data_IF_269233709929
#
_entry.id   IF_269233709929
#
_cell.length_a   1.000
_cell.length_b   1.000
_cell.length_c   1.000
_cell.angle_alpha   90.00
_cell.angle_beta   90.00
_cell.angle_gamma   90.00
#
_symmetry.space_group_name_H-M   'P 1'
#
loop_
_entity.id
_entity.type
_entity.pdbx_description
1 polymer ?
#
# COMPACT_ATOMS: atom_id res chain seq x y z
N UNK A 1 -4.14 -3.62 41.87
CA UNK A 1 -3.91 -3.03 41.19
C UNK A 1 -5.51 -1.96 40.42
N UNK A 2 -5.87 -0.98 40.24
CA UNK A 2 -6.71 -0.34 39.49
C UNK A 2 -5.84 -0.16 38.22
N UNK A 3 -7.29 -1.07 37.00
CA UNK A 3 -6.46 -0.43 35.87
C UNK A 3 -6.91 0.79 35.14
N UNK A 4 -5.87 0.89 34.40
CA UNK A 4 -5.56 3.00 34.00
C UNK A 4 -6.21 3.26 32.72
N UNK A 5 -7.43 1.90 32.57
CA UNK A 5 -8.40 2.15 31.51
C UNK A 5 -9.82 1.50 32.50
N UNK A 6 -10.63 1.95 31.33
CA UNK A 6 -12.41 1.35 31.74
C UNK A 6 -12.34 0.77 30.35
N UNK A 7 -13.90 -0.31 30.77
CA UNK A 7 -14.52 -1.19 29.60
C UNK A 7 -14.46 -0.65 28.39
N UNK A 8 -15.11 0.67 28.36
CA UNK A 8 -15.57 1.16 27.53
C UNK A 8 -14.04 1.75 26.21
N UNK A 9 -13.32 2.29 27.36
CA UNK A 9 -11.74 2.56 26.51
C UNK A 9 -11.32 1.48 25.79
N UNK A 10 -11.59 0.34 26.48
CA UNK A 10 -10.93 -1.02 26.02
C UNK A 10 -11.76 -1.58 24.50
N UNK A 11 -13.11 -1.07 24.45
CA UNK A 11 -14.12 -1.19 23.36
C UNK A 11 -13.81 -0.36 22.34
N UNK A 12 -13.18 1.16 22.86
CA UNK A 12 -12.84 1.89 22.26
C UNK A 12 -11.54 0.80 20.89
N UNK A 13 -10.84 0.88 21.85
CA UNK A 13 -9.41 0.43 21.07
C UNK A 13 -9.79 -0.67 20.14
N UNK A 14 -10.59 -1.61 20.60
CA UNK A 14 -11.02 -2.57 19.99
C UNK A 14 -12.11 -2.17 18.52
N UNK A 15 -12.72 -1.39 18.72
CA UNK A 15 -13.22 -0.76 17.89
C UNK A 15 -12.76 -0.01 16.01
N UNK A 16 -11.62 0.06 16.54
CA UNK A 16 -10.72 0.36 15.78
C UNK A 16 -9.54 -0.66 15.46
N UNK A 17 -9.31 -1.31 16.15
CA UNK A 17 -8.80 -2.60 15.81
C UNK A 17 -9.58 -3.26 14.59
N UNK A 18 -11.22 -3.59 14.65
CA UNK A 18 -11.93 -4.14 13.69
C UNK A 18 -12.22 -3.38 12.33
N UNK A 19 -12.15 -1.47 12.85
CA UNK A 19 -12.51 -1.12 11.31
C UNK A 19 -10.94 -1.08 10.90
N UNK A 20 -9.86 -1.08 11.33
CA UNK A 20 -8.81 -1.21 10.59
C UNK A 20 -8.62 -2.72 9.80
N UNK A 21 -8.85 -3.89 10.68
CA UNK A 21 -9.25 -4.99 9.98
C UNK A 21 -9.32 -4.94 8.87
N UNK A 22 -10.90 -4.18 8.87
CA UNK A 22 -12.11 -3.95 7.66
C UNK A 22 -11.30 -3.54 6.62
N UNK A 23 -10.32 -2.34 6.76
CA UNK A 23 -9.70 -1.47 5.75
C UNK A 23 -8.49 -2.50 5.36
N UNK A 24 -7.93 -3.61 5.81
CA UNK A 24 -6.67 -3.86 5.54
C UNK A 24 -7.20 -5.14 4.46
N UNK A 25 -8.85 -5.71 4.80
CA UNK A 25 -9.46 -6.60 3.72
C UNK A 25 -9.91 -5.79 1.86
N UNK A 26 -9.79 -4.28 2.42
CA UNK A 26 -10.39 -4.00 1.13
C UNK A 26 -9.14 -3.76 -0.24
N UNK A 27 -9.32 -4.50 -1.34
CA UNK A 27 -8.23 -4.24 -2.40
C UNK A 27 -7.03 -3.01 -2.87
N UNK A 28 -8.12 -1.41 -2.59
CA UNK A 28 -7.66 -0.38 -2.51
C UNK A 28 -6.63 -0.41 -1.55
N UNK A 29 -6.24 -1.21 -0.45
CA UNK A 29 -5.46 -1.17 -0.12
C UNK A 29 -3.87 -1.82 -0.14
N UNK A 30 -4.91 -2.73 -0.79
CA UNK A 30 -3.87 -4.00 -1.54
C UNK A 30 -2.34 -2.99 -2.27
N UNK A 31 -1.28 -4.75 -2.82
CA UNK A 31 0.02 -4.29 -3.37
C UNK A 31 -0.38 -3.98 -4.62
N UNK A 32 -1.62 -4.23 -5.43
CA UNK A 32 -2.23 -4.07 -6.84
C UNK A 32 -2.83 -3.16 -7.03
N UNK A 33 -3.50 -2.18 -5.98
CA UNK A 33 -4.38 -0.57 -6.42
C UNK A 33 -3.25 0.33 -6.81
N UNK A 34 -3.37 0.86 -8.10
CA UNK A 34 -2.69 1.94 -8.95
C UNK A 34 -3.56 2.71 -8.46
N UNK A 35 -2.04 4.07 -8.43
CA UNK A 35 -1.93 4.97 -8.03
C UNK A 35 -0.77 6.07 -8.20
N UNK A 36 -0.98 6.11 -9.56
CA UNK A 36 0.17 6.94 -10.40
C UNK A 36 0.22 8.13 -11.19
N UNK A 37 0.85 8.65 -11.88
CA UNK A 37 0.48 9.81 -12.83
C UNK A 37 2.11 9.55 -13.62
N UNK A 38 1.68 10.84 -14.92
CA UNK A 38 3.09 10.52 -15.96
C UNK A 38 2.36 11.49 -16.52
N UNK A 39 3.66 12.00 -17.84
CA UNK A 39 3.38 13.44 -18.61
C UNK A 39 3.69 14.52 -17.71
N UNK A 40 3.61 16.00 -18.63
CA UNK A 40 4.35 17.06 -18.29
C UNK A 40 3.14 17.84 -17.42
N UNK A 41 3.13 18.89 -16.21
CA UNK A 41 2.24 19.50 -15.70
C UNK A 41 0.92 20.34 -16.54
N UNK A 42 1.12 20.18 -17.38
CA UNK A 42 0.10 20.98 -18.26
C UNK A 42 -0.77 19.41 -18.86
N UNK A 43 -0.25 18.79 -19.40
CA UNK A 43 -0.74 17.48 -19.36
C UNK A 43 -0.92 16.21 -18.64
N UNK A 44 -1.42 16.49 -17.84
CA UNK A 44 -0.75 15.06 -16.55
C UNK A 44 -1.78 14.10 -16.48
N UNK A 45 -1.33 12.87 -17.40
CA UNK A 45 -2.44 11.62 -17.36
C UNK A 45 -2.07 10.62 -15.52
N UNK A 46 -3.52 10.67 -14.96
CA UNK A 46 -3.56 10.13 -14.08
C UNK A 46 -4.04 8.68 -13.94
N UNK A 47 -3.24 7.43 -13.43
CA UNK A 47 -3.61 6.78 -13.30
C UNK A 47 -4.24 5.86 -12.23
N UNK A 48 -5.65 5.36 -11.75
CA UNK A 48 -5.97 4.98 -10.96
C UNK A 48 -6.60 3.87 -10.69
N UNK A 49 -6.58 3.11 -9.77
CA UNK A 49 -7.38 2.06 -9.35
C UNK A 49 -9.13 2.14 -9.33
N UNK A 50 -9.07 0.76 -9.82
CA UNK A 50 -11.06 0.81 -9.50
C UNK A 50 -11.86 1.71 -8.51
N UNK A 51 -12.70 2.37 -9.13
CA UNK A 51 -13.73 2.88 -8.45
C UNK A 51 -14.55 2.34 -7.47
N UNK A 52 -15.13 1.61 -7.51
CA UNK A 52 -15.88 0.34 -6.58
C UNK A 52 -14.73 0.03 -5.05
N UNK A 53 -13.52 -0.80 -5.92
CA UNK A 53 -12.49 -0.75 -4.56
C UNK A 53 -12.55 0.40 -4.01
N UNK A 54 -11.95 1.78 -4.53
CA UNK A 54 -12.03 2.86 -3.81
C UNK A 54 -12.97 3.10 -2.72
N UNK A 55 -14.20 3.33 -3.39
CA UNK A 55 -15.62 3.50 -2.57
C UNK A 55 -15.99 2.91 -1.42
N UNK A 56 -15.40 1.49 -1.45
CA UNK A 56 -15.63 0.16 -0.35
C UNK A 56 -14.69 0.83 0.36
N UNK A 57 -13.42 0.86 0.55
CA UNK A 57 -12.39 1.29 1.36
C UNK A 57 -12.65 2.53 2.25
N UNK A 58 -13.56 4.09 1.35
CA UNK A 58 -13.76 4.62 2.29
C UNK A 58 -15.02 4.59 3.46
N UNK A 59 -15.59 3.65 3.65
CA UNK A 59 -16.39 2.76 4.70
C UNK A 59 -15.54 2.86 5.45
N UNK A 60 -14.66 1.93 5.84
CA UNK A 60 -13.73 1.68 6.73
C UNK A 60 -13.00 3.03 7.27
N UNK A 61 -12.34 3.63 6.14
CA UNK A 61 -11.84 4.14 6.28
C UNK A 61 -12.51 5.95 7.25
N UNK A 62 -13.57 6.15 6.97
CA UNK A 62 -14.19 7.02 7.60
C UNK A 62 -15.19 7.06 9.22
N UNK A 63 -14.81 5.22 9.26
CA UNK A 63 -15.35 4.86 10.68
C UNK A 63 -14.36 5.19 11.23
N UNK A 64 -13.18 5.39 10.78
CA UNK A 64 -11.82 5.58 11.35
C UNK A 64 -12.04 7.44 11.91
N UNK A 65 -11.93 7.65 10.57
CA UNK A 65 -11.52 9.31 9.96
C UNK A 65 -12.58 10.34 10.99
N UNK A 66 -13.94 9.55 11.10
CA UNK A 66 -14.57 11.33 11.66
C UNK A 66 -14.96 10.61 13.48
N UNK A 67 -14.59 12.05 13.74
CA UNK A 67 -14.45 12.31 15.21
C UNK A 67 -15.79 12.02 16.34
N UNK A 68 -16.91 11.71 15.85
CA UNK A 68 -18.31 11.28 16.41
C UNK A 68 -18.03 9.48 16.71
N UNK A 69 -17.35 8.75 15.63
CA UNK A 69 -17.11 7.38 15.33
C UNK A 69 -16.30 6.51 16.73
N UNK A 70 -16.80 5.75 17.49
CA UNK A 70 -16.21 4.89 18.52
C UNK A 70 -14.37 4.61 17.98
N UNK A 71 -14.71 4.09 16.85
CA UNK A 71 -13.28 3.90 16.42
C UNK A 71 -11.95 5.31 16.16
N UNK A 72 -12.34 6.18 16.38
CA UNK A 72 -11.91 7.64 15.90
C UNK A 72 -10.14 7.56 16.40
N UNK A 73 -9.74 7.62 14.77
CA UNK A 73 -7.93 7.40 15.08
C UNK A 73 -7.08 8.07 16.85
N UNK A 74 -7.54 9.56 16.96
CA UNK A 74 -7.46 10.10 17.63
C UNK A 74 -7.60 10.03 19.18
N UNK A 75 -8.45 9.45 18.93
CA UNK A 75 -9.50 8.60 20.67
C UNK A 75 -8.54 8.23 21.26
N UNK A 76 -8.18 6.95 20.54
CA UNK A 76 -7.43 5.80 20.63
C UNK A 76 -6.29 6.04 20.87
N UNK A 77 -5.25 6.72 19.85
CA UNK A 77 -4.27 7.13 20.48
C UNK A 77 -4.07 7.96 22.02
N UNK A 78 -5.17 8.89 22.70
CA UNK A 78 -5.04 9.49 23.65
C UNK A 78 -5.34 8.22 24.94
N UNK A 79 -5.90 7.20 24.48
CA UNK A 79 -6.01 6.06 25.34
C UNK A 79 -4.56 5.22 25.71
N UNK A 80 -4.33 5.03 24.47
CA UNK A 80 -2.85 4.41 24.16
C UNK A 80 -1.84 5.13 24.62
N UNK A 81 -1.63 7.07 24.90
CA UNK A 81 -0.80 7.36 25.32
C UNK A 81 -1.37 7.05 26.89
N UNK A 82 -1.98 6.93 27.42
CA UNK A 82 -2.83 7.26 29.21
C UNK A 82 -2.94 6.20 29.67
N UNK A 83 -2.29 4.99 29.36
CA UNK A 83 -2.53 3.52 29.77
C UNK A 83 -1.25 2.65 30.15
N UNK A 84 -0.23 3.68 30.65
CA UNK A 84 1.10 2.89 31.28
C UNK A 84 1.08 1.43 30.23
N UNK A 85 1.17 1.89 29.13
CA UNK A 85 1.62 0.92 27.95
C UNK A 85 3.56 1.13 27.97
N UNK A 86 3.77 0.49 27.14
CA UNK A 86 5.30 0.25 27.34
C UNK A 86 5.92 1.19 26.52
N UNK A 87 7.37 2.11 26.45
CA UNK A 87 7.75 2.98 26.16
C UNK A 87 7.92 2.35 24.24
N UNK A 88 8.02 1.32 24.04
CA UNK A 88 8.20 0.25 22.44
C UNK A 88 6.79 0.97 21.91
N UNK A 89 5.76 0.64 22.55
CA UNK A 89 4.08 0.41 22.05
C UNK A 89 3.92 2.05 22.08
N UNK A 90 4.34 3.08 22.77
CA UNK A 90 3.73 4.19 22.75
C UNK A 90 4.66 5.28 21.70
N UNK A 91 5.36 5.12 21.97
CA UNK A 91 6.72 5.54 21.01
C UNK A 91 6.41 5.26 19.23
N UNK A 92 6.19 3.80 18.94
CA UNK A 92 5.60 3.50 18.11
C UNK A 92 4.40 4.26 17.25
N UNK A 93 3.26 4.18 18.41
CA UNK A 93 1.74 5.02 18.10
C UNK A 93 2.52 6.23 17.56
N UNK A 94 3.23 7.21 18.20
CA UNK A 94 3.82 8.43 18.31
C UNK A 94 4.43 8.68 16.80
N UNK A 95 5.54 7.77 16.31
CA UNK A 95 5.90 7.89 15.21
C UNK A 95 4.83 8.40 13.88
N UNK A 96 3.91 7.09 14.16
CA UNK A 96 3.32 6.71 13.05
C UNK A 96 1.73 8.20 13.40
N UNK A 97 1.48 8.15 14.32
CA UNK A 97 0.61 9.79 14.49
C UNK A 97 1.69 11.03 13.51
N UNK A 98 2.85 10.98 14.27
CA UNK A 98 3.37 12.41 13.75
C UNK A 98 3.30 12.31 11.90
N UNK A 99 4.03 10.99 11.17
CA UNK A 99 3.54 10.24 10.21
C UNK A 99 2.28 11.27 9.22
N UNK A 100 1.60 10.44 9.97
CA UNK A 100 -0.59 10.89 9.77
C UNK A 100 -0.41 12.81 9.75
N UNK A 101 0.07 13.41 10.75
CA UNK A 101 -0.24 14.39 11.09
C UNK A 101 1.08 15.29 9.89
N UNK A 102 1.62 15.17 9.37
CA UNK A 102 2.54 15.36 7.99
C UNK A 102 1.88 15.86 7.50
N UNK A 103 1.20 14.78 6.83
CA UNK A 103 0.36 14.66 5.52
C UNK A 103 -1.32 15.46 5.53
N UNK A 104 -1.64 15.74 7.32
CA UNK A 104 -2.55 16.95 7.38
C UNK A 104 -2.40 17.70 7.29
N UNK A 105 -1.34 18.26 7.65
CA UNK A 105 -0.83 19.49 8.15
C UNK A 105 -0.02 20.11 6.73
N UNK A 106 0.49 19.71 5.87
CA UNK A 106 1.07 20.23 4.90
C UNK A 106 0.05 20.81 3.71
N UNK A 107 0.38 22.22 2.92
CA UNK A 107 -0.45 22.76 2.99
C UNK A 107 -0.34 22.88 1.15
N UNK A 108 0.63 22.46 0.72
CA UNK A 108 1.08 21.69 -1.13
C UNK A 108 1.28 20.22 -0.94
N UNK A 109 0.33 19.74 -1.44
CA UNK A 109 0.21 18.31 -1.89
C UNK A 109 0.56 18.26 -3.12
N UNK A 110 1.63 16.93 -3.70
CA UNK A 110 1.84 16.64 -4.95
C UNK A 110 0.37 17.46 -6.20
N UNK A 111 0.98 18.47 -7.30
CA UNK A 111 0.46 19.26 -7.95
C UNK A 111 -0.08 20.82 -7.61
N UNK A 112 0.36 21.00 -6.62
CA UNK A 112 0.18 22.83 -5.69
C UNK A 112 -1.40 22.45 -5.72
N UNK A 113 -1.88 21.76 -5.17
CA UNK A 113 -2.94 21.59 -4.46
C UNK A 113 -2.99 22.61 -3.06
N UNK A 114 -3.02 23.50 -3.20
CA UNK A 114 -2.69 24.99 -1.92
C UNK A 114 -4.17 24.48 -1.29
N UNK A 115 -3.79 23.23 -0.40
CA UNK A 115 -5.19 23.09 0.28
C UNK A 115 -4.58 21.73 1.40
N UNK A 116 -5.30 22.20 3.18
CA UNK A 116 -4.09 21.05 4.00
C UNK A 116 -4.94 19.98 3.44
N UNK A 117 -4.19 18.45 3.90
CA UNK A 117 -4.21 16.98 3.56
C UNK A 117 -6.07 17.05 3.81
N UNK A 118 -6.31 17.32 5.74
CA UNK A 118 -7.57 17.14 6.50
C UNK A 118 -8.47 18.18 5.51
N UNK A 119 -8.36 19.09 4.92
CA UNK A 119 -9.30 19.90 4.03
C UNK A 119 -10.16 19.10 2.73
N UNK A 120 -8.54 18.50 1.86
CA UNK A 120 -9.02 17.88 0.74
C UNK A 120 -10.08 16.18 1.12
N UNK A 121 -9.42 15.75 2.38
CA UNK A 121 -10.19 14.33 2.46
C UNK A 121 -11.66 14.84 3.07
N UNK A 122 -11.97 15.87 3.82
CA UNK A 122 -13.30 16.20 4.91
C UNK A 122 -14.13 16.84 3.45
N UNK A 123 -13.31 17.58 2.89
CA UNK A 123 -14.60 17.61 1.38
C UNK A 123 -14.91 16.52 0.49
N UNK A 124 -13.96 15.26 0.13
CA UNK A 124 -14.64 14.66 -0.38
C UNK A 124 -15.52 13.93 0.34
N UNK A 125 -14.77 12.79 1.80
CA UNK A 125 -16.05 12.39 2.65
C UNK A 125 -17.52 13.02 2.73
N UNK A 126 -17.45 14.30 2.70
CA UNK A 126 -18.30 14.64 3.24
C UNK A 126 -19.37 15.25 1.72
N UNK A 127 -18.88 15.73 1.24
CA UNK A 127 -19.91 16.05 -0.27
C UNK A 127 -19.99 14.99 -1.36
N UNK A 128 -18.88 13.81 -1.44
CA UNK A 128 -19.59 12.84 -3.00
C UNK A 128 -19.64 11.30 -1.74
N UNK A 129 -19.38 11.42 -0.97
CA UNK A 129 -20.04 9.75 0.03
C UNK A 129 -21.14 9.68 0.90
N UNK A 130 -21.23 11.06 1.45
CA UNK A 130 -21.64 11.18 2.63
C UNK A 130 -23.49 11.98 2.14
N UNK A 131 -24.43 10.77 1.79
CA UNK A 131 -25.82 11.20 1.47
C UNK A 131 -25.79 12.22 3.00
N UNK A 132 -25.91 13.48 3.11
CA UNK A 132 -26.36 14.13 4.06
C UNK A 132 -25.67 15.17 4.48
N UNK A 133 -25.67 16.62 4.27
CA UNK A 133 -25.17 17.67 4.85
C UNK A 133 -25.25 17.45 6.30
N UNK A 134 -23.56 17.55 6.90
CA UNK A 134 -22.98 17.45 8.33
C UNK A 134 -23.48 19.23 8.34
N UNK A 135 -24.12 19.13 9.15
CA UNK A 135 -24.41 20.53 9.50
C UNK A 135 -23.18 21.79 9.32
N UNK A 136 -23.06 22.54 8.68
CA UNK A 136 -22.44 23.73 9.02
C UNK A 136 -21.08 24.02 8.28
N UNK A 137 -20.34 22.68 7.53
CA UNK A 137 -19.13 22.44 7.52
C UNK A 137 -18.87 21.63 5.77
N UNK A 138 -18.18 22.18 4.66
CA UNK A 138 -18.10 21.42 3.55
C UNK A 138 -19.47 21.29 2.33
N UNK A 139 -19.84 22.74 2.13
CA UNK A 139 -20.73 22.38 1.23
C UNK A 139 -20.49 22.07 -0.44
N UNK A 140 -21.31 21.77 -1.14
CA UNK A 140 -21.32 20.80 -2.08
C UNK A 140 -20.29 22.15 -3.24
N UNK A 141 -20.85 23.24 -3.18
CA UNK A 141 -20.05 24.41 -3.86
C UNK A 141 -19.04 24.52 -3.45
N UNK A 142 -18.46 24.71 -1.98
CA UNK A 142 -16.64 24.22 -1.99
C UNK A 142 -15.82 23.24 -2.49
N UNK A 143 -16.58 21.82 -2.54
CA UNK A 143 -15.72 20.82 -3.49
C UNK A 143 -15.91 21.63 -4.73
N UNK A 144 -16.91 21.89 -5.52
CA UNK A 144 -17.22 22.66 -6.94
C UNK A 144 -16.09 23.63 -7.06
N UNK A 145 -15.49 24.60 -6.15
CA UNK A 145 -14.71 25.41 -6.42
C UNK A 145 -13.17 25.03 -6.29
N UNK A 146 -12.92 23.88 -5.47
CA UNK A 146 -12.05 23.03 -5.21
C UNK A 146 -11.64 22.79 -6.81
N UNK A 147 -12.33 21.94 -7.23
CA UNK A 147 -11.96 21.41 -8.67
C UNK A 147 -12.31 22.19 -9.47
N UNK A 148 -12.54 23.13 -9.68
CA UNK A 148 -12.67 24.50 -10.54
C UNK A 148 -11.59 24.93 -10.48
N UNK A 149 -10.79 25.20 -9.28
CA UNK A 149 -9.12 25.92 -9.02
C UNK A 149 -8.51 25.04 -8.85
N UNK A 150 -8.41 23.85 -8.80
CA UNK A 150 -7.46 23.03 -8.76
C UNK A 150 -7.19 21.63 -10.05
N UNK A 151 -8.16 21.82 -10.73
CA UNK A 151 -8.89 20.50 -11.60
C UNK A 151 -9.10 18.84 -11.07
N UNK A 152 -10.11 18.44 -11.77
CA UNK A 152 -10.70 16.89 -10.70
C UNK A 152 -9.72 16.07 -11.03
N UNK A 153 -8.80 15.66 -12.02
CA UNK A 153 -7.96 14.61 -11.44
C UNK A 153 -7.08 15.09 -10.58
N UNK A 154 -6.12 16.16 -10.96
CA UNK A 154 -5.20 16.47 -9.49
C UNK A 154 -5.68 16.25 -8.01
N UNK A 155 -7.23 16.95 -8.29
CA UNK A 155 -8.16 16.92 -6.62
C UNK A 155 -8.49 15.89 -6.03
N UNK A 156 -8.59 14.55 -7.53
CA UNK A 156 -9.04 13.24 -6.72
C UNK A 156 -7.81 12.54 -6.67
N UNK A 157 -6.05 12.65 -7.92
CA UNK A 157 -5.38 12.09 -7.17
C UNK A 157 -4.97 12.40 -5.63
N UNK A 158 -4.82 13.95 -5.11
CA UNK A 158 -4.33 14.14 -3.86
C UNK A 158 -5.08 13.36 -2.75
N UNK A 159 -6.92 13.51 -3.41
CA UNK A 159 -7.61 12.50 -2.05
C UNK A 159 -6.93 11.15 -1.81
N UNK A 160 -7.27 10.63 -2.80
CA UNK A 160 -6.78 9.18 -2.89
C UNK A 160 -5.53 8.82 -1.97
N UNK A 161 -4.36 9.78 -2.74
CA UNK A 161 -3.00 9.68 -2.32
C UNK A 161 -2.90 9.53 -0.52
N UNK A 162 -3.93 10.88 0.21
CA UNK A 162 -3.96 11.10 1.45
C UNK A 162 -5.05 9.87 2.02
N UNK A 163 -5.79 9.33 1.15
CA UNK A 163 -6.51 8.48 1.92
C UNK A 163 -5.61 6.69 1.97
N UNK A 164 -4.83 6.95 0.94
CA UNK A 164 -4.07 5.72 0.95
C UNK A 164 -3.20 5.68 2.26
N UNK A 165 -2.20 7.00 2.02
CA UNK A 165 -0.97 6.76 3.19
C UNK A 165 -1.85 7.20 4.82
N UNK A 166 -2.74 7.75 4.45
CA UNK A 166 -2.92 7.87 6.23
C UNK A 166 -3.83 6.79 6.77
N UNK A 167 -4.20 6.13 5.54
CA UNK A 167 -4.88 4.92 5.74
C UNK A 167 -4.23 3.64 6.37
N UNK A 168 -2.70 3.51 5.97
CA UNK A 168 -1.55 2.74 5.95
C UNK A 168 -1.15 3.17 7.35
N UNK A 169 -0.94 4.65 7.59
CA UNK A 169 -0.88 5.18 9.00
C UNK A 169 -1.84 4.26 9.80
N UNK A 170 -3.08 4.42 9.64
CA UNK A 170 -3.96 3.54 10.85
C UNK A 170 -3.93 2.08 10.74
N UNK A 171 -3.33 1.66 9.50
CA UNK A 171 -2.97 0.24 10.04
C UNK A 171 -1.86 -0.20 10.70
N UNK A 172 -0.82 0.22 10.56
CA UNK A 172 0.30 0.79 11.11
C UNK A 172 0.37 0.88 12.68
N UNK A 173 -0.97 2.11 13.23
CA UNK A 173 -1.04 1.98 14.56
C UNK A 173 -1.77 0.68 15.10
N UNK A 174 -2.70 0.28 14.23
CA UNK A 174 -3.68 -1.02 14.55
C UNK A 174 -2.64 -2.37 15.12
N UNK A 175 -1.49 -2.43 14.27
CA UNK A 175 -0.72 -3.89 14.08
C UNK A 175 0.58 -3.48 14.95
N UNK A 176 0.49 -2.74 15.26
CA UNK A 176 2.66 -1.99 16.09
C UNK A 176 1.89 -1.60 17.37
N UNK A 177 0.56 -0.97 17.87
CA UNK A 177 0.22 -0.25 18.94
C UNK A 177 -1.17 -0.59 19.90
N UNK A 178 -2.42 -0.78 19.18
CA UNK A 178 -3.65 -1.14 19.20
C UNK A 178 -3.90 -2.70 19.49
N UNK A 179 -3.49 -3.23 18.85
CA UNK A 179 -3.33 -4.85 18.88
C UNK A 179 -2.67 -5.56 19.78
N UNK A 180 -1.45 -4.93 19.91
CA UNK A 180 -0.41 -5.08 21.67
C UNK A 180 -1.05 -4.28 22.65
N UNK A 181 -1.73 -3.06 22.64
CA UNK A 181 -2.28 -2.96 23.62
C UNK A 181 -3.69 -3.69 24.36
N UNK A 182 -4.26 -3.91 23.32
CA UNK A 182 -5.32 -5.46 23.66
C UNK A 182 -5.33 -6.24 24.57
N UNK A 183 -3.66 -6.32 24.21
CA UNK A 183 -3.40 -8.29 24.58
C UNK A 183 -2.55 -7.46 26.10
N UNK A 184 -2.00 -6.51 26.28
CA UNK A 184 -1.69 -5.99 27.42
C UNK A 184 -2.81 -5.65 28.51
N UNK A 185 -3.77 -4.99 28.02
CA UNK A 185 -5.40 -5.23 28.73
C UNK A 185 -5.16 -6.30 29.70
N UNK A 186 -5.88 -7.36 28.26
CA UNK A 186 -5.62 -8.73 28.96
C UNK A 186 -5.05 -9.42 29.95
N UNK A 187 -4.25 -9.54 29.77
CA UNK A 187 -3.29 -10.07 30.16
C UNK A 187 -2.74 -9.26 31.92
N UNK A 188 -3.00 -8.21 31.86
CA UNK A 188 -2.67 -7.86 33.31
C UNK A 188 -3.72 -6.94 34.14
N UNK A 189 -4.98 -7.02 33.18
CA UNK A 189 -6.18 -6.66 33.89
C UNK A 189 -7.05 -7.51 33.69
N UNK A 190 -7.17 -8.52 33.28
CA UNK A 190 -8.26 -9.50 32.52
C UNK A 190 -9.62 -8.63 31.98
N UNK A 191 -9.06 -7.46 31.01
CA UNK A 191 -9.86 -6.61 30.64
C UNK A 191 -10.02 -7.31 28.86
N UNK A 192 -11.47 -7.82 28.50
CA UNK A 192 -11.21 -8.07 26.99
C UNK A 192 -12.11 -6.87 26.55
N UNK A 193 -12.24 -6.98 25.14
CA UNK A 193 -13.13 -6.45 24.79
C UNK A 193 -14.85 -6.74 25.01
N UNK A 194 -15.94 -6.08 25.07
CA UNK A 194 -17.30 -6.87 25.20
C UNK A 194 -17.95 -7.26 24.05
N UNK A 195 -17.03 -7.56 22.53
CA UNK A 195 -17.45 -8.31 21.27
C UNK A 195 -16.42 -8.52 21.04
N UNK A 196 -16.68 -9.56 19.89
CA UNK A 196 -15.65 -10.21 19.39
C UNK A 196 -15.26 -9.59 18.01
N UNK A 197 -14.17 -9.13 17.89
CA UNK A 197 -13.33 -8.61 16.92
C UNK A 197 -13.45 -9.59 15.89
N UNK A 198 -14.03 -9.32 14.89
CA UNK A 198 -13.49 -9.68 13.49
C UNK A 198 -14.61 -9.27 12.77
N UNK A 199 -14.48 -8.91 11.34
CA UNK A 199 -15.05 -8.26 10.07
C UNK A 199 -16.20 -8.73 10.14
N UNK A 200 -17.38 -8.08 10.74
CA UNK A 200 -18.45 -8.19 10.39
C UNK A 200 -19.12 -9.01 9.29
N UNK A 201 -18.32 -9.29 8.33
CA UNK A 201 -18.84 -9.88 7.37
C UNK A 201 -17.87 -11.12 6.89
N UNK A 202 -18.08 -12.14 6.74
CA UNK A 202 -17.22 -13.22 6.86
C UNK A 202 -16.33 -13.02 6.08
N UNK A 203 -15.16 -13.68 5.53
CA UNK A 203 -14.15 -13.50 5.03
C UNK A 203 -13.86 -14.74 3.80
N UNK A 204 -14.65 -15.70 3.81
CA UNK A 204 -14.58 -16.54 3.16
C UNK A 204 -15.56 -16.39 2.09
N UNK A 205 -15.19 -16.99 0.77
CA UNK A 205 -16.32 -17.02 -0.37
C UNK A 205 -17.62 -18.48 0.40
N UNK A 206 -17.46 -19.55 0.80
CA UNK A 206 -18.21 -20.28 1.72
C UNK A 206 -17.92 -20.34 2.91
N UNK A 207 -18.91 -19.90 3.92
CA UNK A 207 -18.65 -20.12 5.54
C UNK A 207 -20.17 -21.10 6.19
N UNK A 208 -19.60 -21.97 7.03
CA UNK A 208 -20.53 -22.03 7.82
C UNK A 208 -20.94 -21.70 9.46
N UNK A 209 -21.65 -20.45 8.91
CA UNK A 209 -22.44 -19.99 10.97
C UNK A 209 -22.14 -20.49 11.91
N UNK A 210 -22.18 -20.25 13.47
CA UNK A 210 -22.68 -21.10 14.10
C UNK A 210 -23.78 -21.27 14.56
N UNK A 211 -24.58 -21.22 13.68
CA UNK A 211 -26.09 -21.74 13.24
C UNK A 211 -26.61 -22.66 12.46
N UNK A 212 -25.24 -23.07 11.89
CA UNK A 212 -25.34 -24.25 11.24
C UNK A 212 -25.44 -23.95 9.25
N UNK A 213 -26.01 -22.65 9.49
CA UNK A 213 -26.70 -21.98 7.90
C UNK A 213 -25.50 -21.46 7.32
N UNK A 214 -25.29 -21.87 5.94
CA UNK A 214 -23.99 -21.71 4.88
C UNK A 214 -24.56 -20.70 4.39
N UNK A 215 -23.28 -19.82 4.07
CA UNK A 215 -23.74 -18.20 3.95
C UNK A 215 -23.02 -18.66 2.65
N UNK A 216 -22.62 -18.56 1.59
CA UNK A 216 -22.12 -18.55 -0.16
C UNK A 216 -22.22 -17.29 -0.67
N UNK A 217 -20.64 -16.35 -0.62
CA UNK A 217 -20.69 -14.62 -1.18
C UNK A 217 -19.91 -14.98 -2.92
N UNK A 218 -20.99 -14.62 -4.04
CA UNK A 218 -20.84 -14.77 -4.88
C UNK A 218 -19.97 -13.37 -5.24
N UNK A 219 -18.97 -13.23 -6.27
CA UNK A 219 -18.89 -12.05 -7.00
C UNK A 219 -20.06 -11.82 -7.72
N UNK A 220 -20.71 -10.31 -7.77
CA UNK A 220 -21.00 -9.91 -9.04
C UNK A 220 -20.00 -9.80 -9.86
N UNK A 221 -20.32 -10.99 -10.97
CA UNK A 221 -19.51 -11.44 -11.97
C UNK A 221 -19.16 -10.21 -13.89
N UNK A 222 -19.49 -9.17 -12.85
CA UNK A 222 -19.73 -8.13 -14.18
C UNK A 222 -17.85 -7.27 -14.27
N UNK A 223 -17.21 -8.10 -13.45
CA UNK A 223 -15.82 -7.14 -12.96
C UNK A 223 -14.61 -8.24 -12.67
N UNK A 224 -15.50 -9.62 -12.54
CA UNK A 224 -14.28 -10.42 -12.11
C UNK A 224 -13.77 -11.04 -13.61
N UNK A 225 -12.49 -10.58 -14.01
CA UNK A 225 -11.94 -11.35 -14.99
C UNK A 225 -11.12 -12.47 -14.56
N UNK A 226 -11.60 -13.51 -14.76
CA UNK A 226 -9.91 -14.60 -14.54
C UNK A 226 -9.09 -14.25 -15.49
N UNK A 227 -7.78 -13.71 -14.60
CA UNK A 227 -7.04 -12.30 -15.19
C UNK A 227 -5.94 -13.92 -15.82
N UNK A 228 -5.69 -13.55 -17.13
CA UNK A 228 -5.01 -14.55 -17.85
C UNK A 228 -3.30 -14.79 -16.79
N UNK A 229 -3.23 -15.45 -17.46
CA UNK A 229 -1.35 -16.06 -16.67
C UNK A 229 -0.30 -14.82 -17.19
N UNK A 230 -0.56 -13.84 -18.33
CA UNK A 230 0.03 -12.42 -18.52
C UNK A 230 -0.18 -11.24 -18.05
N UNK A 231 -1.47 -10.86 -17.72
CA UNK A 231 -2.11 -10.24 -17.00
C UNK A 231 -1.37 -10.32 -15.45
N UNK A 232 -1.51 -11.28 -15.25
CA UNK A 232 -1.06 -12.10 -13.63
C UNK A 232 0.29 -11.73 -13.61
N UNK A 233 1.01 -11.63 -14.77
CA UNK A 233 2.78 -11.48 -15.02
C UNK A 233 2.60 -10.26 -14.70
N UNK A 234 1.93 -9.29 -15.83
CA UNK A 234 2.09 -7.95 -15.64
C UNK A 234 1.70 -7.58 -14.10
N UNK A 235 0.75 -7.77 -13.68
CA UNK A 235 -0.23 -6.87 -12.53
C UNK A 235 1.17 -7.64 -11.32
N UNK A 236 1.56 -8.74 -11.20
CA UNK A 236 2.71 -9.15 -10.01
C UNK A 236 4.02 -8.12 -10.24
N UNK A 237 4.72 -8.27 -11.42
CA UNK A 237 5.90 -7.55 -12.26
C UNK A 237 5.71 -5.91 -11.46
N UNK A 238 4.98 -5.64 -11.72
CA UNK A 238 4.30 -3.65 -11.40
C UNK A 238 4.04 -3.63 -10.01
N UNK A 239 4.27 -4.68 -9.10
CA UNK A 239 4.39 -4.14 -7.39
C UNK A 239 5.47 -3.68 -7.13
N UNK A 240 6.09 -2.80 -6.35
CA UNK A 240 6.73 -2.07 -5.40
C UNK A 240 8.18 -3.05 -5.09
N UNK A 241 7.73 -4.27 -4.50
CA UNK A 241 8.56 -5.08 -4.21
C UNK A 241 9.63 -6.09 -5.63
N UNK A 242 8.81 -5.93 -6.60
CA UNK A 242 9.19 -6.49 -7.57
C UNK A 242 9.89 -5.82 -8.87
N UNK A 243 10.19 -3.72 -8.53
CA UNK A 243 10.64 -2.79 -9.29
C UNK A 243 11.77 -3.46 -9.69
N UNK A 244 12.57 -3.82 -9.60
CA UNK A 244 14.39 -4.50 -9.42
C UNK A 244 14.10 -5.24 -10.62
N UNK A 245 13.24 -6.02 -10.83
CA UNK A 245 12.98 -7.16 -11.78
C UNK A 245 12.44 -6.48 -12.79
N UNK A 246 10.80 -6.13 -12.80
CA UNK A 246 10.80 -4.91 -13.92
C UNK A 246 11.54 -4.20 -14.41
N UNK A 247 12.47 -3.35 -13.76
CA UNK A 247 13.43 -2.71 -14.56
C UNK A 247 14.39 -3.51 -15.42
N UNK A 248 15.13 -4.70 -15.11
CA UNK A 248 15.58 -5.74 -15.78
C UNK A 248 14.83 -5.95 -16.97
N UNK A 249 14.00 -6.74 -17.00
CA UNK A 249 12.93 -6.96 -17.53
C UNK A 249 12.70 -5.93 -18.74
N UNK A 250 12.68 -4.94 -18.51
CA UNK A 250 12.09 -3.66 -19.85
C UNK A 250 13.59 -3.74 -20.26
N UNK A 251 14.67 -4.08 -20.09
CA UNK A 251 16.03 -3.80 -20.97
C UNK A 251 16.47 -5.16 -21.69
N UNK A 252 15.89 -6.22 -21.63
CA UNK A 252 15.70 -7.66 -22.32
C UNK A 252 15.10 -6.84 -23.46
N UNK A 253 14.15 -5.85 -24.07
CA UNK A 253 13.42 -5.58 -25.25
C UNK A 253 13.15 -6.90 -25.78
N UNK A 254 11.97 -7.82 -24.84
CA UNK A 254 11.36 -9.20 -25.07
C UNK A 254 9.94 -8.30 -24.71
N UNK A 255 9.29 -9.54 -25.68
CA UNK A 255 7.48 -9.03 -25.14
C UNK A 255 7.57 -9.56 -23.73
N UNK A 256 6.16 -9.21 -23.21
CA UNK A 256 5.57 -9.73 -22.10
C UNK A 256 5.45 -11.38 -21.79
N UNK A 257 4.72 -12.26 -22.94
CA UNK A 257 4.60 -13.45 -23.30
C UNK A 257 6.16 -14.15 -23.24
N UNK A 258 7.18 -13.53 -23.88
CA UNK A 258 8.45 -14.39 -24.14
C UNK A 258 9.09 -14.14 -23.12
N UNK A 259 8.73 -13.42 -21.82
CA UNK A 259 9.54 -13.22 -20.43
C UNK A 259 8.81 -13.93 -19.41
N UNK A 260 7.83 -13.65 -19.76
CA UNK A 260 6.48 -15.11 -18.93
C UNK A 260 6.96 -16.48 -19.31
N UNK A 261 7.61 -16.94 -20.32
CA UNK A 261 8.06 -18.22 -20.76
C UNK A 261 8.88 -18.68 -19.94
N UNK A 262 9.94 -17.82 -20.41
CA UNK A 262 11.05 -17.66 -20.24
C UNK A 262 11.50 -18.05 -18.62
N UNK A 263 11.17 -17.00 -17.95
CA UNK A 263 10.49 -16.72 -16.31
C UNK A 263 9.93 -18.55 -15.37
N UNK A 264 8.84 -18.88 -16.25
CA UNK A 264 7.86 -19.86 -15.42
C UNK A 264 8.90 -21.26 -16.12
N UNK A 265 9.94 -21.42 -16.86
CA UNK A 265 10.61 -22.20 -17.52
C UNK A 265 11.82 -22.42 -17.34
N UNK A 266 12.75 -21.68 -16.68
CA UNK A 266 13.83 -21.51 -16.12
C UNK A 266 14.10 -21.97 -14.97
N UNK A 267 15.17 -22.35 -13.80
CA UNK A 267 14.92 -22.72 -13.06
C UNK A 267 16.60 -21.86 -12.04
N UNK A 268 17.06 -21.25 -12.70
CA UNK A 268 17.71 -20.05 -12.69
C UNK A 268 17.57 -18.46 -13.37
N UNK A 269 18.17 -17.72 -13.07
CA UNK A 269 18.12 -16.27 -13.81
C UNK A 269 19.22 -16.58 -15.22
N UNK A 270 20.75 -17.04 -14.86
CA UNK A 270 21.23 -17.71 -16.11
C UNK A 270 20.62 -18.14 -17.05
N UNK A 271 19.84 -19.27 -16.58
CA UNK A 271 19.15 -20.03 -17.53
C UNK A 271 17.88 -19.67 -18.56
N UNK A 272 17.44 -18.79 -17.40
CA UNK A 272 16.41 -17.35 -18.22
C UNK A 272 16.62 -16.78 -19.18
N UNK A 273 17.99 -15.92 -18.89
CA UNK A 273 18.70 -15.34 -19.67
C UNK A 273 19.26 -16.15 -21.12
N UNK A 274 19.82 -17.37 -20.97
CA UNK A 274 19.78 -18.40 -21.72
C UNK A 274 18.39 -18.59 -23.24
N UNK A 275 17.95 -18.89 -22.29
CA UNK A 275 16.21 -18.99 -22.75
C UNK A 275 15.75 -18.12 -23.80
N UNK A 276 16.43 -16.93 -23.36
CA UNK A 276 16.06 -15.23 -23.92
C UNK A 276 16.97 -14.96 -25.29
N UNK A 277 18.27 -16.01 -25.69
CA UNK A 277 19.28 -15.66 -26.55
C UNK A 277 20.20 -14.72 -25.76
N UNK A 278 19.98 -14.82 -24.16
CA UNK A 278 21.02 -13.55 -23.38
C UNK A 278 22.02 -14.37 -23.05
N UNK A 279 23.29 -13.71 -21.92
CA UNK A 279 24.14 -14.21 -21.79
C UNK A 279 24.32 -13.19 -20.09
N UNK A 280 24.61 -14.32 -19.28
CA UNK A 280 24.79 -13.17 -18.02
C UNK A 280 26.44 -13.48 -18.01
N UNK A 281 26.65 -12.28 -17.50
CA UNK A 281 28.41 -12.13 -17.40
C UNK A 281 29.05 -11.90 -15.64
N UNK A 282 29.83 -12.63 -15.40
CA UNK A 282 30.41 -12.13 -13.81
C UNK A 282 31.59 -11.64 -13.64
N UNK A 283 31.53 -10.37 -13.30
CA UNK A 283 33.03 -9.48 -13.28
C UNK A 283 33.17 -9.42 -11.84
N UNK A 284 34.77 -9.27 -11.71
CA UNK A 284 35.25 -8.53 -10.37
C UNK A 284 34.40 -7.03 -10.41
N UNK A 285 34.20 -5.97 -9.34
CA UNK A 285 34.16 -5.04 -8.75
C UNK A 285 34.89 -4.37 -9.46
N UNK A 286 36.18 -4.20 -9.82
CA UNK A 286 37.54 -4.01 -10.40
C UNK A 286 37.73 -3.67 -11.55
N UNK A 287 36.59 -4.74 -12.16
CA UNK A 287 36.69 -4.51 -14.09
C UNK A 287 35.14 -4.14 -14.61
N UNK A 288 34.69 -3.45 -13.58
CA UNK A 288 33.21 -2.89 -13.65
C UNK A 288 33.67 -1.37 -15.13
N UNK A 289 32.38 -1.46 -16.21
CA UNK A 289 32.78 -0.70 -17.33
C UNK A 289 32.64 0.55 -16.65
N UNK A 290 32.88 1.70 -16.94
CA UNK A 290 33.16 3.24 -16.38
C UNK A 290 31.17 3.26 -16.38
N UNK A 291 31.31 4.41 -14.74
CA UNK A 291 30.25 5.07 -14.74
C UNK A 291 29.27 6.06 -16.33
N UNK A 292 30.31 6.52 -16.86
CA UNK A 292 29.57 6.93 -18.63
C UNK A 292 29.18 5.90 -19.36
N UNK A 293 29.03 4.70 -19.03
CA UNK A 293 28.58 3.41 -19.81
C UNK A 293 27.07 2.95 -19.24
N UNK A 294 26.52 3.46 -17.99
CA UNK A 294 25.80 2.77 -17.84
C UNK A 294 24.71 3.25 -18.47
N UNK A 295 23.45 2.19 -18.67
CA UNK A 295 21.96 2.61 -19.80
C UNK A 295 21.87 3.97 -19.56
N UNK A 296 21.01 4.82 -20.15
CA UNK A 296 20.30 6.09 -19.86
C UNK A 296 19.22 6.10 -18.81
N UNK A 297 18.46 4.90 -19.07
CA UNK A 297 17.15 4.51 -18.52
C UNK A 297 18.04 4.34 -17.01
N UNK A 298 18.77 3.53 -16.38
CA UNK A 298 19.51 3.52 -15.20
C UNK A 298 19.40 4.74 -14.79
N UNK A 299 20.44 5.43 -15.39
CA UNK A 299 20.46 6.85 -14.99
C UNK A 299 19.93 7.44 -14.01
N UNK A 300 18.75 7.68 -15.06
CA UNK A 300 17.23 7.93 -14.17
C UNK A 300 16.26 7.57 -13.09
N UNK A 301 16.56 6.44 -12.94
CA UNK A 301 16.56 5.19 -12.10
C UNK A 301 17.15 5.32 -10.83
N UNK A 302 18.74 5.90 -10.70
CA UNK A 302 19.43 6.04 -9.76
C UNK A 302 18.80 7.41 -8.86
N UNK A 303 18.36 8.49 -9.48
CA UNK A 303 17.59 9.24 -8.87
C UNK A 303 16.40 8.99 -8.00
N UNK A 304 15.77 7.81 -7.84
CA UNK A 304 14.49 7.99 -7.05
C UNK A 304 14.41 6.37 -6.53
N UNK A 305 15.13 5.18 -6.78
CA UNK A 305 15.45 4.45 -6.34
C UNK A 305 16.35 4.21 -5.09
N UNK A 306 16.83 4.22 -3.99
CA UNK A 306 17.61 4.78 -3.02
C UNK A 306 18.67 3.39 -3.05
N UNK A 307 18.86 2.38 -4.18
CA UNK A 307 19.04 1.11 -4.18
C UNK A 307 20.37 0.94 -5.04
N UNK A 308 20.07 1.69 -5.89
CA UNK A 308 20.80 1.73 -7.80
C UNK A 308 21.08 2.81 -8.63
N UNK A 309 22.74 2.79 -8.94
CA UNK A 309 24.24 1.86 -8.19
C UNK A 309 24.55 2.95 -7.14
N UNK A 310 24.45 2.22 -5.78
CA UNK A 310 25.55 3.05 -4.80
C UNK A 310 26.55 2.31 -5.45
N UNK A 311 28.14 2.60 -5.11
CA UNK A 311 29.10 1.96 -5.27
C UNK A 311 29.26 0.44 -4.77
N UNK A 312 28.13 0.37 -4.41
CA UNK A 312 28.18 -1.15 -3.19
C UNK A 312 27.19 -2.17 -3.53
N UNK A 313 26.46 -1.93 -4.37
CA UNK A 313 24.92 -2.64 -4.94
C UNK A 313 25.66 -4.32 -5.57
N UNK A 314 25.26 -5.18 -5.68
CA UNK A 314 25.52 -6.19 -6.46
C UNK A 314 25.28 -6.56 -7.70
N UNK A 315 24.64 -6.06 -8.20
CA UNK A 315 24.28 -5.97 -9.44
C UNK A 315 24.54 -4.50 -10.26
N UNK A 316 25.20 -4.33 -11.78
CA UNK A 316 24.72 -3.17 -12.71
C UNK A 316 24.18 -3.63 -13.75
N UNK A 317 23.82 -2.56 -14.63
CA UNK A 317 23.32 -3.23 -15.67
C UNK A 317 23.81 -1.79 -16.74
N UNK A 318 24.39 -2.81 -17.78
CA UNK A 318 24.50 -1.67 -18.83
C UNK A 318 23.77 -1.74 -20.03
N UNK A 319 23.93 -1.00 -21.18
CA UNK A 319 23.16 -1.03 -22.59
C UNK A 319 23.20 -2.42 -23.17
N UNK A 320 24.13 -3.00 -23.12
CA UNK A 320 24.21 -4.35 -23.80
C UNK A 320 24.33 -5.67 -22.39
N UNK A 321 24.07 -5.43 -21.80
CA UNK A 321 24.47 -6.55 -20.20
C UNK A 321 24.05 -6.28 -18.69
N UNK A 322 24.09 -7.27 -18.60
CA UNK A 322 23.57 -7.34 -16.79
C UNK A 322 24.85 -8.02 -16.54
N UNK A 323 25.52 -7.13 -14.80
CA UNK A 323 26.74 -7.38 -14.28
C UNK A 323 26.81 -7.80 -12.95
N UNK A 324 26.74 -9.01 -12.22
CA UNK A 324 26.34 -9.38 -11.27
C UNK A 324 28.26 -9.03 -10.94
N UNK A 325 28.13 -8.06 -9.88
CA UNK A 325 29.82 -8.26 -9.57
C UNK A 325 30.52 -9.21 -8.42
N UNK A 326 29.87 -9.58 -7.89
CA UNK A 326 29.86 -10.78 -6.59
C UNK A 326 28.93 -12.09 -7.06
N UNK A 327 29.37 -13.36 -6.28
CA UNK A 327 28.23 -14.30 -5.73
C UNK A 327 27.01 -13.71 -4.83
N UNK A 328 26.91 -12.75 -4.14
CA UNK A 328 26.30 -12.18 -3.67
C UNK A 328 24.75 -11.45 -4.37
N UNK A 329 25.62 -10.64 -5.40
CA UNK A 329 24.79 -9.77 -6.85
C UNK A 329 24.16 -11.30 -7.76
N UNK A 330 24.49 -12.30 -7.84
CA UNK A 330 23.81 -13.50 -8.47
C UNK A 330 23.17 -13.83 -7.75
N UNK A 331 23.03 -14.00 -6.25
CA UNK A 331 22.16 -14.43 -5.15
C UNK A 331 20.84 -13.95 -5.28
N UNK A 332 21.15 -12.47 -5.60
CA UNK A 332 20.39 -11.57 -4.61
C UNK A 332 19.17 -11.42 -6.15
N UNK A 333 19.90 -11.76 -7.58
CA UNK A 333 19.04 -12.03 -8.58
C UNK A 333 18.38 -13.19 -8.88
N UNK A 334 18.77 -14.05 -8.28
CA UNK A 334 17.73 -15.64 -8.40
C UNK A 334 16.97 -15.80 -7.19
N UNK A 335 17.25 -15.43 -5.75
CA UNK A 335 16.41 -14.69 -4.97
C UNK A 335 14.63 -13.91 -5.52
N UNK A 336 15.42 -12.72 -6.19
CA UNK A 336 14.21 -11.77 -6.71
C UNK A 336 13.56 -12.97 -7.80
N UNK A 337 13.98 -13.38 -8.38
CA UNK A 337 13.49 -14.12 -9.57
C UNK A 337 12.79 -15.70 -8.88
N UNK A 338 13.28 -16.06 -7.86
CA UNK A 338 12.68 -17.02 -7.31
C UNK A 338 11.17 -16.41 -6.27
N UNK A 339 11.39 -15.45 -5.81
CA UNK A 339 10.05 -14.80 -4.83
C UNK A 339 9.14 -14.29 -6.27
N UNK A 340 9.40 -13.81 -7.45
CA UNK A 340 8.74 -13.36 -8.12
C UNK A 340 8.11 -14.50 -8.61
N UNK A 341 8.40 -15.82 -9.08
CA UNK A 341 7.74 -16.84 -9.71
C UNK A 341 7.18 -17.44 -8.28
N UNK A 342 7.20 -17.81 -7.18
CA UNK A 342 6.44 -18.09 -5.93
C UNK A 342 5.46 -17.12 -6.37
N UNK A 343 5.53 -16.12 -5.74
CA UNK A 343 4.06 -14.95 -6.25
C UNK A 343 3.63 -15.47 -7.70
N UNK A 344 3.59 -15.64 -8.75
CA UNK A 344 3.04 -16.27 -9.98
C UNK A 344 2.26 -17.58 -9.41
N UNK A 345 2.68 -17.96 -9.13
CA UNK A 345 2.26 -19.63 -9.15
C UNK A 345 1.12 -19.68 -7.84
N UNK A 346 1.44 -18.55 -6.64
CA UNK A 346 0.34 -18.66 -6.09
C UNK A 346 -0.77 -18.46 -6.28
N UNK A 347 -2.04 -19.16 -5.75
CA UNK A 347 -3.27 -18.97 -5.95
C UNK A 347 -4.08 -18.02 -5.55
#
# INVERSE_FOLDING_TARGET
MTPPVDKAKVDRVASFVEACNELEQEPFFGKDEKLSFAGPKDRQKFILGDRFHFRSALISFRRIWMQKEPSNWEKVLAIIYGSGLSNDITSRAKSHEQQIRRYLSEDKHIFDVKMTGQRIVDLWLNTVFAHGGIEGKNRRSDFESAVNQFGHGAFEWSFRHLVKWIGRGFLEISNSSAKPALIFYQTNFSLSPSFKISAAFGLKRKEKTKDGHIIIREGSSEYFTEETFEERYSRILNREENRDLQFIFQLLDRTPTELLRATLGADSFAAMLAALEGQLEVHSTEQLPSRNDVHALALGWVGFTRVFPRDNHPVHIYEDCIVATNGKGLQAIEELLTSFRAQLLER
#
